data_IF_392501293036
#
_entry.id   IF_392501293036
#
_cell.length_a   1.000
_cell.length_b   1.000
_cell.length_c   1.000
_cell.angle_alpha   90.00
_cell.angle_beta   90.00
_cell.angle_gamma   90.00
#
_symmetry.space_group_name_H-M   'P 1'
#
loop_
_entity.id
_entity.type
_entity.pdbx_description
1 polymer ?
#
# COMPACT_ATOMS: atom_id res chain seq x y z
N UNK A 1 5.89 11.73 -27.38
CA UNK A 1 4.46 11.29 -27.56
C UNK A 1 4.77 9.68 -27.77
N UNK A 2 4.28 8.54 -27.33
CA UNK A 2 4.37 6.94 -27.78
C UNK A 2 3.69 7.00 -29.13
N UNK A 3 4.47 6.68 -29.88
CA UNK A 3 3.63 5.66 -30.91
C UNK A 3 2.11 5.22 -30.67
N UNK A 4 1.15 5.27 -31.77
CA UNK A 4 0.05 5.00 -31.69
C UNK A 4 0.21 3.28 -31.99
N UNK A 5 1.07 3.06 -32.58
CA UNK A 5 1.25 1.42 -32.74
C UNK A 5 2.08 0.73 -31.48
N UNK A 6 2.88 1.25 -30.85
CA UNK A 6 3.40 0.50 -29.66
C UNK A 6 2.65 0.91 -28.79
N UNK A 7 1.36 1.85 -28.23
CA UNK A 7 0.59 2.07 -27.27
C UNK A 7 -0.46 0.53 -27.89
N UNK A 8 -1.03 0.30 -28.76
CA UNK A 8 -2.13 -0.16 -29.13
C UNK A 8 -0.72 -2.09 -28.61
N UNK A 9 0.03 -2.36 -29.10
CA UNK A 9 0.65 -3.55 -28.35
C UNK A 9 0.90 -3.87 -27.05
N UNK A 10 1.15 -2.20 -26.32
CA UNK A 10 1.39 -2.53 -25.01
C UNK A 10 -0.09 -2.88 -24.18
N UNK A 11 -1.32 -2.39 -24.80
CA UNK A 11 -2.85 -2.76 -24.18
C UNK A 11 -3.24 -3.68 -24.14
N UNK A 12 -2.36 -4.41 -25.72
CA UNK A 12 -3.19 -5.95 -26.46
C UNK A 12 -2.17 -7.05 -25.16
N UNK A 13 -1.14 -6.49 -24.66
CA UNK A 13 -0.33 -7.24 -24.25
C UNK A 13 -0.78 -7.21 -22.77
N UNK A 14 -1.12 -5.82 -22.20
CA UNK A 14 -1.69 -6.02 -21.00
C UNK A 14 -3.09 -7.13 -20.81
N UNK A 15 -4.05 -6.79 -21.84
CA UNK A 15 -5.11 -7.80 -22.11
C UNK A 15 -4.89 -9.10 -22.03
N UNK A 16 -3.79 -9.48 -22.72
CA UNK A 16 -3.19 -10.81 -22.64
C UNK A 16 -2.79 -11.58 -21.47
N UNK A 17 -2.56 -10.50 -20.13
CA UNK A 17 -1.94 -10.81 -19.46
C UNK A 17 -2.95 -10.82 -17.98
N UNK A 18 -4.55 -10.71 -18.26
CA UNK A 18 -5.12 -9.58 -17.24
C UNK A 18 -5.57 -10.88 -16.64
N UNK A 19 -6.12 -12.54 -17.16
CA UNK A 19 -6.34 -13.29 -16.11
C UNK A 19 -5.21 -14.25 -15.25
N UNK A 20 -3.73 -14.04 -15.59
CA UNK A 20 -2.75 -14.06 -14.99
C UNK A 20 -2.90 -13.42 -13.62
N UNK A 21 -2.32 -11.61 -14.13
CA UNK A 21 -2.72 -10.70 -12.94
C UNK A 21 -3.66 -11.11 -11.66
N UNK A 22 -5.14 -11.39 -12.54
CA UNK A 22 -5.91 -11.05 -11.91
C UNK A 22 -5.65 -12.76 -10.68
N UNK A 23 -5.41 -13.88 -11.22
CA UNK A 23 -5.03 -14.93 -9.96
C UNK A 23 -3.78 -14.95 -9.58
N UNK A 24 -2.80 -13.67 -9.91
CA UNK A 24 -1.30 -13.43 -8.89
C UNK A 24 -2.52 -13.00 -7.95
N UNK A 25 -2.94 -11.60 -8.13
CA UNK A 25 -3.88 -10.60 -7.14
C UNK A 25 -4.40 -11.83 -6.22
N UNK A 26 -5.51 -12.55 -6.43
CA UNK A 26 -6.76 -13.16 -5.84
C UNK A 26 -5.40 -13.65 -4.62
N UNK A 27 -3.92 -14.44 -5.25
CA UNK A 27 -3.17 -15.42 -4.54
C UNK A 27 -2.63 -14.48 -3.27
N UNK A 28 -2.59 -12.94 -3.64
CA UNK A 28 -1.98 -12.26 -2.64
C UNK A 28 -2.91 -11.64 -1.48
N UNK A 29 -4.12 -11.48 -1.99
CA UNK A 29 -5.11 -11.46 -1.32
C UNK A 29 -5.82 -12.27 -0.07
N UNK A 30 -4.91 -13.52 -0.43
CA UNK A 30 -5.59 -14.92 0.30
C UNK A 30 -4.64 -14.73 1.82
N UNK A 31 -3.83 -13.98 1.30
CA UNK A 31 -2.62 -14.11 2.38
C UNK A 31 -3.08 -12.72 3.28
N UNK A 32 -3.16 -12.94 4.80
CA UNK A 32 -3.74 -11.48 5.46
C UNK A 32 -2.28 -10.94 5.50
N UNK A 33 -3.00 -9.67 5.70
CA UNK A 33 -1.76 -8.42 5.64
C UNK A 33 -2.00 -7.40 6.97
N UNK A 34 -2.95 -7.61 7.48
CA UNK A 34 -3.04 -6.68 8.74
C UNK A 34 -2.06 -6.20 9.68
N UNK A 35 -1.68 -5.39 10.25
CA UNK A 35 -0.24 -4.64 10.98
C UNK A 35 0.18 -5.86 11.84
N UNK A 36 1.51 -6.08 11.25
CA UNK A 36 2.26 -6.86 12.28
C UNK A 36 2.23 -8.42 11.72
N UNK A 37 1.26 -8.44 10.51
CA UNK A 37 0.95 -9.80 9.81
C UNK A 37 1.46 -9.63 8.32
N UNK A 38 2.35 -8.44 7.83
CA UNK A 38 2.70 -8.57 6.41
C UNK A 38 4.00 -9.22 6.13
N UNK A 39 4.43 -10.01 6.74
CA UNK A 39 6.02 -10.71 6.41
C UNK A 39 5.39 -11.90 5.30
N UNK A 40 4.31 -12.84 5.37
CA UNK A 40 4.24 -13.72 4.39
C UNK A 40 3.73 -13.07 3.25
N UNK A 41 2.82 -11.79 3.03
CA UNK A 41 2.78 -11.08 1.92
C UNK A 41 4.08 -10.37 1.38
N UNK A 42 4.85 -10.24 2.12
CA UNK A 42 5.88 -9.57 1.62
C UNK A 42 7.12 -10.39 1.55
N UNK A 43 6.84 -11.72 1.93
CA UNK A 43 7.49 -12.86 1.23
C UNK A 43 7.28 -13.47 -0.30
N UNK A 44 5.75 -13.30 -0.49
CA UNK A 44 5.22 -13.64 -1.92
C UNK A 44 5.92 -12.28 -2.71
N UNK A 45 5.80 -10.96 -2.32
CA UNK A 45 6.45 -10.04 -3.20
C UNK A 45 7.85 -9.72 -3.40
N UNK A 46 8.47 -10.68 -2.78
CA UNK A 46 10.23 -10.78 -2.63
C UNK A 46 10.29 -11.52 -4.27
N UNK A 47 9.22 -13.12 -3.56
CA UNK A 47 9.51 -13.47 -4.77
C UNK A 47 9.12 -13.54 -6.34
N UNK A 48 7.85 -12.77 -6.07
CA UNK A 48 7.68 -11.82 -7.98
C UNK A 48 8.29 -11.16 -7.92
N UNK A 49 8.84 -10.23 -7.05
CA UNK A 49 10.23 -9.04 -7.97
C UNK A 49 11.57 -10.12 -8.84
N UNK A 50 11.86 -11.18 -7.74
CA UNK A 50 13.39 -11.83 -7.78
C UNK A 50 12.76 -12.28 -9.31
N UNK A 51 11.93 -13.04 -9.44
CA UNK A 51 11.43 -13.95 -10.69
C UNK A 51 10.96 -13.48 -11.95
N UNK A 52 11.09 -11.77 -11.55
CA UNK A 52 11.06 -10.47 -12.86
C UNK A 52 12.60 -10.49 -13.18
N UNK A 53 13.41 -10.79 -12.13
CA UNK A 53 14.85 -10.60 -12.54
C UNK A 53 15.16 -9.24 -11.61
N UNK A 54 15.18 -8.58 -10.33
CA UNK A 54 15.12 -7.88 -10.05
C UNK A 54 15.95 -7.93 -9.23
N UNK A 55 16.89 -6.93 -8.35
CA UNK A 55 17.43 -7.23 -7.04
C UNK A 55 16.79 -7.15 -5.46
N UNK A 56 16.53 -7.69 -5.24
CA UNK A 56 15.90 -8.02 -3.86
C UNK A 56 16.73 -7.06 -2.91
N UNK A 57 16.39 -6.01 -2.29
CA UNK A 57 16.36 -5.40 -0.82
C UNK A 57 15.56 -5.75 -0.04
N UNK A 58 15.22 -6.64 1.26
CA UNK A 58 14.28 -6.86 2.08
C UNK A 58 14.68 -6.85 3.24
N UNK A 59 14.31 -6.00 4.07
CA UNK A 59 14.68 -5.46 5.50
C UNK A 59 13.64 -4.50 6.57
N UNK A 60 14.04 -5.06 7.47
CA UNK A 60 12.73 -4.95 8.87
C UNK A 60 13.52 -3.03 8.93
N UNK A 61 11.73 -2.32 9.30
CA UNK A 61 12.05 -1.36 9.36
C UNK A 61 12.37 -0.92 10.53
N UNK A 62 12.98 0.39 11.48
CA UNK A 62 13.01 0.32 12.61
C UNK A 62 13.17 1.51 12.81
N UNK A 63 12.05 1.74 14.32
CA UNK A 63 11.72 2.94 14.40
C UNK A 63 13.46 3.87 14.67
N UNK A 64 14.54 3.49 15.24
CA UNK A 64 15.68 4.24 15.55
C UNK A 64 16.34 5.22 14.63
N UNK A 65 16.07 4.56 13.36
CA UNK A 65 16.31 5.08 11.86
C UNK A 65 15.14 6.19 11.36
N UNK A 66 14.31 5.80 12.28
CA UNK A 66 13.21 7.53 11.45
C UNK A 66 13.08 8.14 12.24
N UNK A 67 12.98 8.01 13.79
CA UNK A 67 12.55 8.76 14.47
C UNK A 67 12.76 10.67 14.65
N UNK A 68 14.09 10.95 14.23
CA UNK A 68 15.08 12.15 13.98
C UNK A 68 14.20 12.19 12.63
N UNK A 69 13.46 12.12 11.53
CA UNK A 69 13.50 12.59 10.16
C UNK A 69 12.03 13.40 9.89
N UNK A 70 12.49 14.56 9.66
CA UNK A 70 10.92 14.83 9.23
C UNK A 70 9.74 13.98 8.14
N UNK A 71 8.77 14.15 9.28
CA UNK A 71 7.82 12.95 8.12
C UNK A 71 7.37 11.54 8.84
N UNK A 72 8.63 11.52 10.12
CA UNK A 72 8.07 10.27 11.18
C UNK A 72 6.40 10.56 11.89
N UNK A 73 5.90 9.59 11.74
CA UNK A 73 4.51 9.61 12.72
C UNK A 73 4.96 8.55 13.91
N UNK A 74 4.65 9.24 15.21
CA UNK A 74 5.50 8.70 16.57
C UNK A 74 4.00 7.28 16.05
N UNK A 75 4.10 6.42 17.58
CA UNK A 75 3.70 5.27 17.18
C UNK A 75 3.72 4.34 18.35
N UNK A 76 3.09 3.58 19.02
CA UNK A 76 3.04 2.91 19.96
C UNK A 76 3.30 1.87 20.27
N UNK A 77 3.56 0.93 19.02
CA UNK A 77 3.35 -0.68 18.92
C UNK A 77 4.91 -0.63 18.07
N UNK A 78 5.48 -2.22 18.48
CA UNK A 78 6.67 -2.18 17.89
C UNK A 78 6.90 -2.73 16.39
N UNK A 79 8.08 -2.48 15.98
CA UNK A 79 8.10 -3.06 14.32
C UNK A 79 8.83 -3.56 14.50
N UNK A 80 8.68 -5.32 15.15
CA UNK A 80 9.62 -6.54 15.27
C UNK A 80 9.14 -7.31 13.87
N UNK A 81 8.08 -6.88 13.08
CA UNK A 81 7.80 -7.78 11.78
C UNK A 81 7.40 -6.91 10.93
N UNK A 82 7.74 -5.87 10.90
CA UNK A 82 7.57 -4.83 9.99
C UNK A 82 9.06 -4.89 9.22
N UNK A 83 8.58 -5.73 8.05
CA UNK A 83 9.07 -5.51 6.69
C UNK A 83 9.17 -4.81 5.29
N UNK A 84 9.64 -4.44 5.13
CA UNK A 84 9.62 -3.58 3.75
C UNK A 84 10.32 -4.16 2.47
N UNK A 85 10.23 -4.30 1.21
CA UNK A 85 10.30 -5.07 0.19
C UNK A 85 10.84 -4.54 -0.85
N UNK A 86 11.93 -3.96 -1.27
CA UNK A 86 12.16 -3.23 -2.50
C UNK A 86 12.62 -3.98 -3.70
N UNK A 87 12.28 -4.42 -5.15
CA UNK A 87 12.39 -5.03 -6.30
C UNK A 87 13.00 -3.92 -7.00
N UNK A 88 14.70 -3.93 -7.36
CA UNK A 88 15.45 -2.57 -8.06
C UNK A 88 15.63 -3.25 -9.21
N UNK A 89 15.36 -2.90 -10.21
CA UNK A 89 16.18 -2.95 -11.73
C UNK A 89 17.36 -1.73 -11.65
N UNK A 90 18.70 -1.97 -12.19
CA UNK A 90 19.59 -0.90 -12.04
C UNK A 90 20.18 -1.34 -13.37
N UNK A 91 20.30 -0.64 -14.85
CA UNK A 91 21.02 -1.01 -15.91
C UNK A 91 22.13 -0.80 -15.72
N UNK A 92 22.81 -1.38 -16.57
CA UNK A 92 24.57 -1.03 -16.48
C UNK A 92 25.14 0.67 -16.94
N UNK A 93 24.33 1.01 -17.42
CA UNK A 93 24.76 2.72 -17.99
C UNK A 93 23.13 3.32 -18.01
N UNK A 94 22.50 3.86 -17.21
CA UNK A 94 21.28 4.57 -17.04
C UNK A 94 21.31 5.51 -18.00
N UNK A 95 20.42 5.80 -18.25
CA UNK A 95 19.66 6.97 -19.41
C UNK A 95 18.42 7.23 -19.32
N UNK A 96 17.93 8.53 -18.83
CA UNK A 96 16.89 9.19 -18.40
C UNK A 96 16.32 9.17 -17.74
N UNK A 97 14.97 9.06 -17.18
CA UNK A 97 14.22 9.51 -15.97
C UNK A 97 14.08 8.28 -15.01
N UNK A 98 14.66 8.04 -13.89
CA UNK A 98 14.69 7.07 -12.39
C UNK A 98 12.98 6.98 -12.29
N UNK A 99 12.35 5.33 -11.93
CA UNK A 99 11.28 5.66 -11.73
C UNK A 99 11.06 4.98 -10.48
N UNK A 100 9.69 5.61 -9.35
CA UNK A 100 9.76 4.52 -8.32
C UNK A 100 7.81 4.04 -8.73
N UNK A 101 8.01 2.62 -8.37
CA UNK A 101 6.94 2.38 -8.23
C UNK A 101 6.03 1.77 -6.78
N UNK A 102 5.88 2.45 -6.28
CA UNK A 102 5.34 2.18 -4.71
C UNK A 102 4.00 1.86 -4.43
N UNK A 103 3.78 0.95 -4.02
CA UNK A 103 2.48 0.33 -2.94
C UNK A 103 2.57 -0.26 -1.56
N UNK A 104 1.22 0.10 -0.72
CA UNK A 104 1.91 -0.29 0.31
C UNK A 104 0.97 -2.28 0.67
N UNK A 105 1.50 -3.12 1.32
CA UNK A 105 1.21 -4.21 1.54
C UNK A 105 0.33 -4.74 2.95
N UNK A 106 0.24 -3.59 3.70
CA UNK A 106 -0.98 -3.29 5.34
C UNK A 106 -1.98 -3.44 4.61
N UNK A 107 -2.83 -4.17 5.29
CA UNK A 107 -4.43 -3.99 5.14
C UNK A 107 -5.30 -3.65 6.13
N UNK A 108 -6.20 -2.60 6.64
CA UNK A 108 -6.55 -2.32 7.45
C UNK A 108 -7.44 -3.31 8.52
N UNK A 109 -7.94 -3.67 9.58
CA UNK A 109 -8.74 -4.55 10.62
C UNK A 109 -10.06 -5.30 9.57
N UNK A 110 -10.52 -6.39 9.20
CA UNK A 110 -11.37 -6.78 8.46
C UNK A 110 -13.18 -5.87 8.71
N UNK A 111 -12.98 -6.01 10.12
CA UNK A 111 -14.18 -5.34 10.46
C UNK A 111 -15.17 -6.84 11.79
N UNK A 112 -16.56 -6.35 12.01
CA UNK A 112 -16.86 -7.99 11.74
C UNK A 112 -17.11 -8.60 11.15
N UNK A 113 -16.85 -9.72 11.29
CA UNK A 113 -16.74 -10.94 10.13
C UNK A 113 -18.32 -11.11 9.58
N UNK A 114 -19.37 -11.19 10.59
CA UNK A 114 -20.85 -11.08 9.90
C UNK A 114 -21.17 -10.32 9.24
N UNK A 115 -20.49 -9.36 8.68
CA UNK A 115 -20.58 -8.18 7.77
C UNK A 115 -20.60 -8.71 6.61
N UNK A 116 -19.03 -10.01 6.57
CA UNK A 116 -18.81 -10.20 5.49
C UNK A 116 -19.69 -11.38 4.64
N UNK A 117 -19.72 -11.81 3.48
CA UNK A 117 -20.68 -12.87 2.95
C UNK A 117 -19.59 -14.08 2.86
N UNK A 118 -18.39 -14.14 2.57
CA UNK A 118 -17.52 -15.14 2.35
C UNK A 118 -16.68 -14.28 3.85
N UNK A 119 -15.26 -15.22 3.84
CA UNK A 119 -14.62 -15.19 4.30
C UNK A 119 -13.55 -13.78 3.82
N UNK A 120 -13.00 -12.51 4.87
CA UNK A 120 -12.52 -11.44 3.99
C UNK A 120 -11.09 -11.91 2.94
N UNK A 121 -10.13 -13.18 3.55
CA UNK A 121 -9.71 -13.53 2.73
C UNK A 121 -9.57 -14.56 1.36
N UNK A 122 -10.70 -14.91 1.51
CA UNK A 122 -10.96 -15.98 0.79
C UNK A 122 -11.61 -15.09 -0.89
N UNK A 123 -10.31 -14.69 -1.26
CA UNK A 123 -10.48 -14.01 -2.72
C UNK A 123 -11.35 -14.63 -3.56
N UNK A 124 -12.51 -14.04 -4.20
CA UNK A 124 -13.47 -14.54 -5.39
C UNK A 124 -13.56 -13.77 -6.57
N UNK A 125 -13.71 -13.70 -8.04
CA UNK A 125 -14.12 -13.05 -8.66
C UNK A 125 -15.69 -13.24 -9.40
N UNK A 126 -16.42 -12.47 -9.38
CA UNK A 126 -17.79 -12.13 -9.41
C UNK A 126 -18.53 -11.33 -10.51
N UNK A 127 -19.25 -11.42 -11.24
CA UNK A 127 -19.47 -10.35 -12.12
C UNK A 127 -18.65 -9.09 -12.44
N UNK A 128 -17.04 -9.76 -12.98
CA UNK A 128 -16.43 -8.76 -12.75
C UNK A 128 -15.47 -7.88 -11.87
N UNK A 129 -16.17 -8.18 -10.52
CA UNK A 129 -14.91 -7.80 -9.68
C UNK A 129 -14.73 -8.71 -8.73
N UNK A 130 -13.31 -8.27 -7.93
CA UNK A 130 -12.84 -8.94 -7.24
C UNK A 130 -13.43 -8.73 -5.42
N UNK A 131 -13.76 -9.14 -5.05
CA UNK A 131 -14.15 -9.50 -3.28
C UNK A 131 -12.82 -10.21 -2.38
N UNK A 132 -12.49 -8.84 -2.03
CA UNK A 132 -11.48 -9.54 -0.39
C UNK A 132 -10.90 -8.64 0.21
N UNK A 133 -10.44 -8.35 1.45
CA UNK A 133 -9.54 -7.55 2.03
C UNK A 133 -8.23 -6.97 1.28
N UNK A 134 -7.74 -5.74 0.91
CA UNK A 134 -7.49 -5.21 0.27
C UNK A 134 -6.91 -5.72 -1.62
N UNK A 135 -8.24 -6.20 -2.06
CA UNK A 135 -8.28 -6.39 -2.94
C UNK A 135 -8.30 -5.02 -4.07
N UNK A 136 -8.95 -3.70 -3.57
CA UNK A 136 -8.60 -2.75 -4.07
C UNK A 136 -7.40 -2.17 -3.36
N UNK A 137 -7.72 -1.84 -2.20
CA UNK A 137 -6.12 -0.82 -1.23
C UNK A 137 -5.44 -1.65 -0.50
N UNK A 138 -4.30 -1.90 -0.82
CA UNK A 138 -3.87 -1.36 -2.46
C UNK A 138 -2.94 -2.53 -3.13
N UNK A 139 -3.39 -3.84 -2.75
CA UNK A 139 -2.92 -5.00 -3.06
C UNK A 139 -2.74 -4.71 -4.67
N UNK A 140 -4.33 -4.55 -5.55
CA UNK A 140 -4.26 -4.43 -6.87
C UNK A 140 -3.39 -3.72 -7.22
N UNK A 141 -2.71 -2.46 -6.76
CA UNK A 141 -1.72 -1.53 -7.09
C UNK A 141 -0.48 -2.16 -7.06
N UNK A 142 -0.17 -2.82 -5.88
CA UNK A 142 1.47 -3.53 -6.12
C UNK A 142 1.32 -4.86 -7.53
N UNK A 143 0.24 -5.11 -7.57
CA UNK A 143 0.55 -6.18 -8.65
C UNK A 143 0.27 -5.88 -10.18
N UNK A 144 -0.46 -4.39 -9.94
CA UNK A 144 -0.95 -3.49 -11.35
C UNK A 144 0.78 -3.00 -11.85
N UNK A 145 1.28 -2.61 -10.81
CA UNK A 145 3.06 -2.29 -10.94
C UNK A 145 3.91 -3.29 -11.53
N UNK A 146 3.60 -4.39 -10.98
CA UNK A 146 4.46 -5.92 -11.18
C UNK A 146 4.08 -6.45 -12.96
N UNK A 147 2.97 -6.42 -13.43
CA UNK A 147 2.46 -6.78 -14.55
C UNK A 147 2.45 -5.27 -15.40
N UNK A 148 2.89 -4.32 -15.09
CA UNK A 148 2.93 -3.33 -16.14
C UNK A 148 4.09 -2.89 -16.29
N UNK A 149 5.70 -3.80 -15.89
CA UNK A 149 6.80 -4.30 -16.25
C UNK A 149 6.91 -5.64 -17.17
N UNK A 150 6.05 -6.34 -16.74
CA UNK A 150 5.71 -7.53 -17.46
C UNK A 150 5.32 -7.34 -18.68
N UNK A 151 4.14 -6.57 -19.03
CA UNK A 151 4.09 -5.95 -19.85
C UNK A 151 5.05 -5.96 -20.96
N UNK A 152 5.75 -4.68 -20.40
CA UNK A 152 6.52 -4.21 -21.13
C UNK A 152 8.02 -5.52 -21.85
N UNK A 153 8.22 -5.80 -20.58
CA UNK A 153 9.39 -6.90 -20.74
C UNK A 153 9.32 -7.91 -21.88
N UNK A 154 7.54 -8.46 -22.05
CA UNK A 154 6.98 -9.31 -22.96
C UNK A 154 7.20 -8.91 -24.18
N UNK A 155 7.33 -7.82 -24.99
CA UNK A 155 7.42 -6.80 -26.08
C UNK A 155 8.91 -6.16 -26.09
N UNK A 156 9.93 -6.57 -25.22
CA UNK A 156 11.00 -7.02 -25.35
C UNK A 156 12.09 -5.65 -25.35
N UNK A 157 10.77 -4.86 -23.96
CA UNK A 157 11.46 -3.32 -23.62
C UNK A 157 11.90 -3.29 -22.20
N UNK A 158 13.11 -2.98 -21.94
CA UNK A 158 12.92 -2.88 -20.17
C UNK A 158 14.03 -1.09 -19.99
N UNK A 159 13.29 -0.84 -18.64
CA UNK A 159 14.05 0.43 -18.31
C UNK A 159 15.40 0.66 -18.90
N UNK A 160 15.39 1.88 -19.23
CA UNK A 160 16.53 2.41 -19.73
C UNK A 160 17.20 3.20 -18.32
N UNK A 161 16.53 3.28 -17.32
CA UNK A 161 16.69 4.32 -15.78
C UNK A 161 16.33 3.31 -15.03
N UNK A 162 16.82 3.57 -13.63
CA UNK A 162 16.75 2.63 -12.41
C UNK A 162 15.08 2.57 -12.35
N UNK A 163 14.92 1.32 -12.05
CA UNK A 163 13.13 1.06 -11.68
C UNK A 163 12.98 0.77 -10.02
N UNK A 164 12.47 0.93 -9.00
CA UNK A 164 12.00 0.21 -7.85
C UNK A 164 10.63 0.41 -7.64
N UNK A 165 10.93 -1.52 -7.59
CA UNK A 165 9.50 -1.57 -6.95
C UNK A 165 9.05 -1.62 -5.98
N UNK A 166 8.56 -0.84 -4.86
CA UNK A 166 8.39 -0.83 -3.62
C UNK A 166 7.00 -1.22 -2.75
N UNK A 167 7.38 -2.69 -2.31
CA UNK A 167 6.23 -2.80 -1.36
C UNK A 167 6.53 -3.02 0.07
N UNK A 168 5.44 -1.56 0.54
CA UNK A 168 5.93 -0.96 1.75
C UNK A 168 4.95 -1.53 3.47
N UNK A 169 5.11 -1.61 4.26
CA UNK A 169 4.53 -1.53 5.33
C UNK A 169 3.91 0.33 6.02
N UNK A 170 2.90 -0.15 7.01
CA UNK A 170 2.85 1.01 7.48
C UNK A 170 1.66 1.73 7.41
N UNK A 171 1.44 1.70 5.74
CA UNK A 171 0.55 3.14 5.19
C UNK A 171 -0.64 3.90 5.55
N UNK A 172 -1.49 2.66 6.15
CA UNK A 172 -2.78 2.46 6.44
C UNK A 172 -2.72 3.11 8.09
N UNK A 173 -1.39 3.47 8.38
CA UNK A 173 -1.56 3.97 9.60
C UNK A 173 -0.57 5.16 9.93
N UNK A 174 0.62 5.29 9.13
CA UNK A 174 2.21 6.34 9.82
C UNK A 174 2.52 6.60 8.72
N UNK A 175 2.83 6.21 7.66
CA UNK A 175 3.54 5.94 6.78
C UNK A 175 4.81 5.74 6.59
N UNK A 176 5.40 5.27 7.53
CA UNK A 176 6.57 5.19 8.03
C UNK A 176 7.64 4.06 7.35
N UNK A 177 6.49 3.45 6.47
CA UNK A 177 7.44 2.01 5.77
C UNK A 177 7.94 3.16 4.43
N UNK A 178 6.95 3.89 3.95
CA UNK A 178 7.91 5.05 2.77
C UNK A 178 8.86 5.71 3.12
N UNK A 179 8.54 6.18 4.58
CA UNK A 179 9.73 7.00 4.95
C UNK A 179 10.95 5.97 5.35
N UNK A 180 11.21 4.64 5.88
CA UNK A 180 12.40 3.90 5.86
C UNK A 180 12.18 4.02 4.46
N UNK A 181 11.89 3.28 3.14
CA UNK A 181 12.25 3.55 1.81
C UNK A 181 13.16 4.77 1.65
N UNK A 182 13.02 5.85 1.87
CA UNK A 182 13.29 7.55 1.78
C UNK A 182 15.11 7.24 2.45
N UNK A 183 14.57 6.76 3.92
CA UNK A 183 15.96 7.00 5.33
C UNK A 183 16.89 5.76 4.34
N UNK A 184 16.24 4.73 3.56
CA UNK A 184 17.61 3.56 3.13
C UNK A 184 18.17 4.60 1.80
N UNK A 185 17.60 5.24 1.05
CA UNK A 185 18.38 5.93 0.30
C UNK A 185 17.65 5.65 -1.44
N UNK A 186 16.80 4.97 -1.39
CA UNK A 186 15.53 4.87 -2.78
C UNK A 186 14.97 6.34 -3.01
N UNK A 187 15.65 6.81 -3.99
CA UNK A 187 15.01 8.27 -5.03
C UNK A 187 14.97 7.94 -6.36
N UNK A 188 13.84 8.57 -6.70
CA UNK A 188 13.95 8.67 -8.22
C UNK A 188 13.46 9.74 -8.89
N UNK A 189 13.42 10.24 -10.19
CA UNK A 189 12.91 11.06 -10.86
C UNK A 189 10.94 11.58 -10.87
N UNK A 190 11.07 10.56 -10.28
CA UNK A 190 9.16 10.05 -10.21
C UNK A 190 8.80 8.86 -9.60
N UNK A 191 7.63 9.28 -8.65
CA UNK A 191 6.81 7.97 -8.12
C UNK A 191 5.78 8.47 -8.86
N UNK A 192 4.97 6.82 -9.16
CA UNK A 192 4.04 6.57 -9.32
C UNK A 192 3.10 4.96 -7.95
N UNK A 193 2.02 5.90 -7.96
CA UNK A 193 1.48 4.98 -6.35
C UNK A 193 -0.45 4.77 -6.89
N UNK A 194 -0.32 3.81 -7.17
CA UNK A 194 -1.49 3.26 -7.74
C UNK A 194 -2.69 2.96 -6.46
N UNK A 195 -2.67 3.78 -5.84
CA UNK A 195 -3.95 4.01 -5.25
C UNK A 195 -5.43 3.55 -5.74
N UNK A 196 -6.83 3.53 -4.82
CA UNK A 196 -7.73 2.89 -5.86
C UNK A 196 -8.78 4.55 -6.21
N UNK A 197 -7.95 5.41 -6.60
CA UNK A 197 -8.61 6.78 -6.88
C UNK A 197 -9.48 6.83 -8.00
N UNK A 198 -10.08 6.36 -8.01
CA UNK A 198 -11.32 5.88 -9.32
C UNK A 198 -10.55 6.15 -10.75
N UNK A 199 -9.39 5.90 -10.68
CA UNK A 199 -8.67 5.79 -12.11
C UNK A 199 -8.33 6.82 -12.46
N UNK A 200 -7.94 7.62 -11.71
CA UNK A 200 -7.94 9.63 -11.62
C UNK A 200 -6.62 9.97 -11.75
N UNK A 201 -5.59 10.35 -12.13
CA UNK A 201 -4.17 11.24 -11.89
C UNK A 201 -4.19 12.11 -10.76
N UNK A 202 -3.86 11.58 -9.50
CA UNK A 202 -3.94 12.56 -8.49
C UNK A 202 -2.69 13.20 -8.84
N UNK A 203 -2.05 14.41 -8.62
CA UNK A 203 -0.61 15.15 -8.43
C UNK A 203 0.12 16.05 -7.50
N UNK A 204 -1.33 15.61 -6.66
CA UNK A 204 -1.72 16.95 -5.01
C UNK A 204 -2.87 16.44 -4.16
N UNK A 205 -1.98 16.43 -3.33
CA UNK A 205 -2.91 16.17 -2.06
C UNK A 205 -3.00 16.94 -0.66
N UNK A 206 -3.92 17.72 0.25
CA UNK A 206 -3.89 18.08 1.49
C UNK A 206 -3.06 17.20 2.42
N UNK A 207 -2.43 17.73 3.39
CA UNK A 207 -2.10 16.73 4.61
C UNK A 207 -3.06 16.47 5.13
N UNK A 208 -2.88 14.96 5.79
CA UNK A 208 -4.32 14.55 6.72
C UNK A 208 -4.09 14.65 8.32
N UNK A 209 -4.10 15.15 9.27
CA UNK A 209 -4.51 15.16 10.49
C UNK A 209 -5.19 14.23 11.60
N UNK A 210 -4.62 13.44 12.36
CA UNK A 210 -5.40 12.70 13.14
C UNK A 210 -5.31 12.99 14.15
N UNK A 211 -6.53 13.07 15.27
CA UNK A 211 -6.32 13.64 16.44
C UNK A 211 -8.08 12.97 17.12
N UNK A 212 -7.40 12.52 18.54
CA UNK A 212 -8.63 11.68 19.80
C UNK A 212 -8.96 12.94 20.62
N UNK A 213 -10.33 13.11 20.69
CA UNK A 213 -10.88 13.66 21.50
C UNK A 213 -11.69 12.60 23.05
N UNK A 214 -11.15 13.27 24.05
CA UNK A 214 -11.72 12.32 24.85
C UNK A 214 -12.17 13.02 25.95
N UNK A 215 -13.44 12.98 26.11
CA UNK A 215 -14.64 13.28 26.92
C UNK A 215 -14.91 13.30 28.39
N UNK A 216 -14.53 13.62 29.23
CA UNK A 216 -14.52 12.83 30.79
C UNK A 216 -16.20 13.48 30.82
N UNK A 217 -17.11 12.66 31.82
CA UNK A 217 -18.23 13.34 32.36
C UNK A 217 -18.49 13.30 33.67
N UNK A 218 -18.83 13.87 34.58
CA UNK A 218 -18.90 13.43 35.99
C UNK A 218 -20.63 13.09 36.46
N UNK A 219 -20.21 11.99 36.38
CA UNK A 219 -22.02 10.80 37.11
C UNK A 219 -22.38 11.34 38.01
N UNK A 220 -23.32 11.65 38.07
CA UNK A 220 -24.58 12.61 39.63
C UNK A 220 -26.04 11.06 39.66
N UNK A 221 -25.94 11.34 40.98
CA UNK A 221 -27.75 10.93 40.72
C UNK A 221 -28.74 11.54 40.12
N UNK A 222 -29.97 11.05 39.20
CA UNK A 222 -30.73 11.64 38.66
C UNK A 222 -31.26 12.93 39.27
N UNK A 223 -31.74 12.91 40.56
CA UNK A 223 -32.12 13.80 40.73
C UNK A 223 -31.10 15.24 40.78
N UNK A 224 -30.16 15.24 41.10
CA UNK A 224 -29.07 16.05 41.47
C UNK A 224 -28.33 16.26 39.56
N UNK A 225 -28.78 15.64 38.50
CA UNK A 225 -28.77 16.32 36.97
C UNK A 225 -27.69 17.56 36.37
N UNK A 226 -28.14 18.71 37.62
CA UNK A 226 -27.51 19.56 37.15
C UNK A 226 -26.64 19.89 37.84
N UNK A 227 -26.20 19.13 38.88
CA UNK A 227 -24.54 19.56 39.73
C UNK A 227 -23.50 17.96 38.73
N UNK A 228 -24.29 17.20 37.52
CA UNK A 228 -22.93 16.28 36.70
C UNK A 228 -22.75 17.00 35.31
N UNK A 229 -21.67 16.27 35.04
CA UNK A 229 -21.26 16.89 33.48
C UNK A 229 -22.00 15.71 32.29
N UNK A 230 -22.50 15.68 31.49
CA UNK A 230 -22.81 14.50 30.66
C UNK A 230 -21.89 14.79 29.51
N UNK A 231 -20.67 13.65 29.31
CA UNK A 231 -19.84 13.54 28.70
C UNK A 231 -20.38 13.63 27.07
N UNK A 232 -21.65 13.19 26.90
CA UNK A 232 -22.27 13.17 25.20
C UNK A 232 -22.49 14.48 24.86
N UNK A 233 -23.09 15.40 25.60
CA UNK A 233 -23.57 16.58 25.21
C UNK A 233 -22.38 17.28 25.22
N UNK A 234 -21.36 17.00 26.15
CA UNK A 234 -20.12 18.27 25.95
C UNK A 234 -19.27 17.76 24.85
N UNK A 235 -19.31 16.32 23.96
CA UNK A 235 -18.47 15.95 22.88
C UNK A 235 -19.46 16.84 21.71
N UNK A 236 -20.82 17.11 21.53
CA UNK A 236 -21.84 17.63 20.39
C UNK A 236 -21.46 19.27 20.95
N UNK A 237 -20.98 19.61 21.64
CA UNK A 237 -19.97 20.84 21.30
C UNK A 237 -19.15 21.14 21.39
N UNK A 238 -18.62 20.03 20.98
CA UNK A 238 -16.92 20.22 20.18
C UNK A 238 -17.19 19.73 19.16
N UNK A 239 -17.55 18.90 18.24
CA UNK A 239 -18.13 19.20 17.21
C UNK A 239 -18.90 19.67 16.46
#
# INVERSE_FOLDING_TARGET
MLDSSLKSKIMDEVDRRFDDQTNVLADLVRIPSTRFQEAPAQDMMARLFKEDGLGIDRWQVKIDDLKHLPGYSPHSLDYDDAWNVVGAWRPSNPKGRSLILNGHIDVVPEGPHEMWTRNPYDAYVKDGWMYGRGSGDMKAGLILNVFALRALKALGYMPAADVYQQSVVEEECTGNGALACLQRGYRADAALIPEPSGCTLTVAQVGVMWFQVKVTGHPVHVYKADAGSNAIESAYRII
#
